data_IF_275773102008
#
_entry.id   IF_275773102008
#
_cell.length_a   1.000
_cell.length_b   1.000
_cell.length_c   1.000
_cell.angle_alpha   90.00
_cell.angle_beta   90.00
_cell.angle_gamma   90.00
#
_symmetry.space_group_name_H-M   'P 1'
#
loop_
_entity.id
_entity.type
_entity.pdbx_description
1 polymer ?
#
# COMPACT_ATOMS: atom_id res chain seq x y z
N UNK A 1 20.14 10.93 51.22
CA UNK A 1 19.88 11.86 50.42
C UNK A 1 21.04 12.91 50.05
N UNK A 2 21.70 12.69 48.36
CA UNK A 2 22.88 13.25 48.42
C UNK A 2 22.84 14.90 48.25
N UNK A 3 23.60 15.85 48.40
CA UNK A 3 23.38 17.44 48.59
C UNK A 3 22.82 17.87 47.06
N UNK A 4 23.49 16.86 46.02
CA UNK A 4 22.90 17.29 44.68
C UNK A 4 21.64 16.74 44.21
N UNK A 5 20.76 16.16 45.12
CA UNK A 5 19.27 15.85 44.99
C UNK A 5 18.68 17.23 45.00
N UNK A 6 18.92 17.57 45.74
CA UNK A 6 17.96 19.13 46.54
C UNK A 6 17.89 20.09 45.51
N UNK A 7 19.20 20.25 44.87
CA UNK A 7 19.08 21.48 43.42
C UNK A 7 18.29 21.12 42.41
N UNK A 8 17.78 20.03 42.37
CA UNK A 8 17.26 19.22 41.31
C UNK A 8 15.70 19.47 41.38
N UNK A 9 15.06 18.95 43.09
CA UNK A 9 13.95 19.09 43.24
C UNK A 9 13.71 20.68 43.35
N UNK A 10 14.35 21.49 43.43
CA UNK A 10 14.15 22.90 43.70
C UNK A 10 13.83 23.58 41.84
N UNK A 11 14.15 23.14 41.20
CA UNK A 11 14.29 23.57 39.88
C UNK A 11 12.83 22.90 39.24
N UNK A 12 12.76 21.51 39.77
CA UNK A 12 11.17 21.11 39.83
C UNK A 12 9.75 21.74 39.91
N UNK A 13 10.25 21.97 40.90
CA UNK A 13 8.89 23.12 41.82
C UNK A 13 8.98 24.25 41.37
N UNK A 14 10.11 24.91 40.88
CA UNK A 14 10.23 26.45 40.03
C UNK A 14 9.10 26.31 38.54
N UNK A 15 9.45 25.16 38.05
CA UNK A 15 9.08 25.07 36.71
C UNK A 15 7.51 24.72 36.39
N UNK A 16 7.31 23.51 37.52
CA UNK A 16 5.95 23.37 37.58
C UNK A 16 4.71 24.46 37.92
N UNK A 17 5.79 25.47 39.15
CA UNK A 17 4.64 26.14 39.57
C UNK A 17 4.70 27.42 38.47
N UNK A 18 5.51 27.45 37.60
CA UNK A 18 5.19 28.53 36.72
C UNK A 18 4.35 28.30 35.42
N UNK A 19 4.46 26.66 35.06
CA UNK A 19 3.39 26.14 33.59
C UNK A 19 1.87 26.02 34.52
N UNK A 20 1.79 26.11 35.67
CA UNK A 20 0.19 25.96 36.38
C UNK A 20 -0.15 28.00 36.00
N UNK A 21 0.71 28.58 36.82
CA UNK A 21 -0.07 30.10 36.92
C UNK A 21 -0.18 30.55 35.39
N UNK A 22 0.69 30.09 33.97
CA UNK A 22 0.06 30.24 32.88
C UNK A 22 -1.38 29.86 32.69
N UNK A 23 -1.40 28.46 32.94
CA UNK A 23 -2.52 27.52 32.49
C UNK A 23 -3.95 28.34 33.43
N UNK A 24 -3.71 28.65 34.38
CA UNK A 24 -4.97 29.61 34.75
C UNK A 24 -5.33 30.68 34.89
N UNK A 25 -3.95 30.96 34.14
CA UNK A 25 -3.87 32.89 33.41
C UNK A 25 -5.35 32.69 32.24
N UNK A 26 -5.26 31.36 31.41
CA UNK A 26 -5.63 30.97 30.42
C UNK A 26 -6.85 31.17 29.91
N UNK A 27 -7.28 30.31 31.76
CA UNK A 27 -9.25 29.91 31.95
C UNK A 27 -9.73 30.92 32.82
N UNK A 28 -9.38 32.06 32.58
CA UNK A 28 -10.15 33.41 33.80
C UNK A 28 -9.50 34.56 32.89
N UNK A 29 -9.02 34.13 31.31
CA UNK A 29 -9.24 35.37 30.67
C UNK A 29 -9.92 34.70 29.12
N UNK A 30 -10.69 34.38 29.53
CA UNK A 30 -11.81 34.19 28.13
C UNK A 30 -13.01 35.40 28.20
N UNK A 31 -12.31 36.83 27.25
CA UNK A 31 -12.97 37.86 27.09
C UNK A 31 -14.85 37.57 26.47
N UNK A 32 -15.93 37.32 27.53
CA UNK A 32 -16.61 37.35 27.06
C UNK A 32 -17.40 38.22 26.04
N UNK A 33 -17.31 38.49 25.16
CA UNK A 33 -17.74 39.27 23.95
C UNK A 33 -19.19 39.12 23.85
N UNK A 34 -19.99 39.50 24.18
CA UNK A 34 -21.93 40.03 24.33
C UNK A 34 -22.03 40.39 22.67
N UNK A 35 -23.00 39.69 22.29
CA UNK A 35 -24.03 39.52 21.06
C UNK A 35 -24.63 40.88 20.77
N UNK A 36 -24.53 41.59 20.12
CA UNK A 36 -25.33 42.64 19.48
C UNK A 36 -25.29 42.52 17.96
N UNK A 37 -26.60 42.16 17.57
CA UNK A 37 -27.50 41.98 16.05
C UNK A 37 -27.39 43.41 15.48
N UNK A 38 -27.83 43.08 13.96
CA UNK A 38 -28.48 44.06 12.91
C UNK A 38 -27.07 44.00 11.96
N UNK A 39 -27.90 44.08 10.49
CA UNK A 39 -28.82 43.60 9.91
C UNK A 39 -29.07 43.14 8.30
N UNK A 40 -29.65 42.65 7.84
CA UNK A 40 -29.94 42.59 6.18
C UNK A 40 -29.14 43.19 5.47
N UNK A 41 -28.20 42.64 4.29
CA UNK A 41 -29.05 42.78 2.88
C UNK A 41 -28.79 41.61 2.02
N UNK A 42 -29.76 41.44 1.21
CA UNK A 42 -29.52 40.17 0.08
C UNK A 42 -28.37 40.18 -0.66
N UNK A 43 -28.33 39.06 -1.24
CA UNK A 43 -27.07 38.86 -2.31
C UNK A 43 -27.63 37.33 -2.43
N UNK A 44 -28.45 36.78 -3.89
CA UNK A 44 -28.25 35.69 -4.47
C UNK A 44 -27.58 35.03 -4.57
N UNK A 45 -27.65 33.95 -4.32
CA UNK A 45 -26.40 32.69 -4.56
C UNK A 45 -27.77 31.75 -5.45
N UNK A 46 -27.21 31.34 -6.65
CA UNK A 46 -27.87 30.35 -7.30
C UNK A 46 -27.34 28.58 -7.00
N UNK A 47 -28.45 28.10 -6.47
CA UNK A 47 -28.01 26.74 -6.08
C UNK A 47 -27.55 26.07 -7.47
N UNK A 48 -26.80 25.17 -7.37
CA UNK A 48 -26.76 24.04 -8.36
C UNK A 48 -27.27 22.92 -8.11
N UNK A 49 -28.21 22.67 -9.01
CA UNK A 49 -29.11 21.23 -9.03
C UNK A 49 -27.93 19.99 -9.16
N UNK A 50 -28.00 19.34 -8.19
CA UNK A 50 -27.25 17.83 -7.80
C UNK A 50 -28.60 16.54 -8.40
N UNK A 51 -27.92 16.55 -9.82
CA UNK A 51 -28.53 15.65 -10.37
C UNK A 51 -28.82 13.92 -9.52
N UNK A 52 -29.48 13.51 -9.00
CA UNK A 52 -29.77 12.35 -7.98
C UNK A 52 -29.73 11.21 -9.01
N UNK A 53 -28.24 10.57 -9.02
CA UNK A 53 -28.46 9.16 -9.98
C UNK A 53 -29.20 7.89 -8.69
N UNK A 54 -29.99 7.21 -9.45
CA UNK A 54 -30.57 5.86 -8.71
C UNK A 54 -29.74 4.80 -8.69
N UNK A 55 -29.07 4.56 -7.19
CA UNK A 55 -28.34 3.24 -7.01
C UNK A 55 -29.40 2.24 -7.05
N UNK A 56 -29.63 1.22 -8.04
CA UNK A 56 -29.67 -0.20 -7.89
C UNK A 56 -28.81 -1.00 -6.74
N UNK A 57 -29.49 -1.33 -5.72
CA UNK A 57 -28.96 -2.44 -5.09
C UNK A 57 -29.19 -3.58 -5.27
N UNK A 58 -28.57 -4.32 -5.88
CA UNK A 58 -28.69 -6.12 -5.73
C UNK A 58 -28.81 -7.12 -4.61
N UNK A 59 -29.55 -7.33 -5.09
CA UNK A 59 -30.34 -8.60 -4.03
C UNK A 59 -29.47 -9.71 -3.26
N UNK A 60 -29.32 -9.51 -2.08
CA UNK A 60 -28.65 -10.69 -1.73
C UNK A 60 -28.94 -12.11 -1.61
N UNK A 61 -28.15 -13.09 -2.30
CA UNK A 61 -28.17 -14.54 -2.34
C UNK A 61 -27.74 -15.15 -1.10
N UNK A 62 -28.81 -15.67 -0.04
CA UNK A 62 -28.43 -16.24 0.45
C UNK A 62 -27.50 -17.78 0.42
N UNK A 63 -26.60 -18.75 0.92
CA UNK A 63 -25.98 -19.72 1.08
C UNK A 63 -25.92 -20.55 2.13
N UNK A 64 -26.39 -21.08 2.07
CA UNK A 64 -26.52 -21.94 3.64
C UNK A 64 -25.03 -23.15 3.44
N UNK A 65 -24.50 -22.76 4.89
CA UNK A 65 -23.15 -23.61 4.87
C UNK A 65 -23.52 -24.91 5.78
N UNK A 66 -23.12 -26.05 5.07
CA UNK A 66 -23.28 -27.57 6.07
C UNK A 66 -21.70 -27.45 6.16
N UNK A 67 -21.46 -27.85 7.28
CA UNK A 67 -20.27 -28.65 7.96
C UNK A 67 -20.20 -29.75 7.65
N UNK A 68 -19.01 -31.11 7.73
CA UNK A 68 -19.44 -32.17 7.77
C UNK A 68 -17.99 -32.30 9.50
N UNK A 69 -18.10 -33.25 10.15
CA UNK A 69 -17.42 -33.78 11.37
C UNK A 69 -16.12 -34.21 11.24
N UNK A 70 -15.52 -33.84 12.07
CA UNK A 70 -14.27 -34.98 13.17
C UNK A 70 -14.25 -36.03 12.73
N UNK A 71 -12.79 -36.78 12.35
CA UNK A 71 -12.70 -38.53 12.13
C UNK A 71 -11.33 -38.36 13.02
N UNK A 72 -11.46 -39.50 13.43
CA UNK A 72 -10.40 -39.91 14.52
C UNK A 72 -9.08 -40.37 14.09
N UNK A 73 -7.57 -40.42 15.12
CA UNK A 73 -6.41 -41.50 14.95
C UNK A 73 -6.93 -42.46 14.41
N UNK A 74 -5.58 -43.23 13.93
CA UNK A 74 -5.47 -44.77 14.01
C UNK A 74 -3.97 -44.66 13.98
N UNK A 75 -2.95 -45.19 14.35
CA UNK A 75 -1.48 -45.69 14.27
C UNK A 75 -1.55 -47.20 13.76
N UNK A 76 -0.83 -47.32 13.14
CA UNK A 76 -0.05 -48.45 12.68
C UNK A 76 0.96 -49.23 11.82
N UNK A 77 2.29 -49.49 12.16
CA UNK A 77 3.08 -49.95 11.71
C UNK A 77 3.90 -50.08 10.30
N UNK A 78 5.79 -50.13 10.50
CA UNK A 78 6.31 -50.36 9.55
C UNK A 78 6.74 -51.90 9.47
N UNK A 79 6.88 -52.13 8.61
CA UNK A 79 7.09 -53.02 7.91
C UNK A 79 8.07 -53.55 6.62
N UNK A 80 8.76 -53.83 6.27
CA UNK A 80 9.65 -53.73 5.32
C UNK A 80 9.79 -54.87 4.28
N UNK A 81 10.17 -54.50 3.37
CA UNK A 81 10.99 -54.76 1.97
C UNK A 81 9.81 -55.83 0.87
N UNK A 82 10.82 -56.57 -0.26
CA UNK A 82 11.12 -56.06 -1.41
C UNK A 82 10.55 -57.05 -2.86
N UNK A 83 9.96 -56.34 -3.43
CA UNK A 83 9.42 -57.87 -4.93
C UNK A 83 10.04 -56.34 -6.31
N UNK A 84 10.37 -57.17 -7.09
CA UNK A 84 10.99 -56.80 -8.19
C UNK A 84 9.67 -57.10 -9.20
N UNK A 85 9.48 -56.12 -10.63
CA UNK A 85 8.39 -56.55 -11.42
C UNK A 85 9.26 -55.60 -12.82
N UNK A 86 8.64 -56.42 -14.06
CA UNK A 86 9.21 -56.66 -15.10
C UNK A 86 9.29 -55.98 -16.13
N UNK A 87 10.03 -55.09 -17.26
CA UNK A 87 10.03 -54.76 -18.08
C UNK A 87 8.86 -55.28 -19.10
N UNK A 88 7.99 -54.64 -19.48
CA UNK A 88 6.95 -55.29 -20.84
C UNK A 88 7.10 -54.17 -21.84
N UNK A 89 7.94 -54.19 -22.95
CA UNK A 89 7.92 -53.24 -24.18
C UNK A 89 6.73 -53.45 -25.46
N UNK A 90 6.16 -52.42 -25.28
CA UNK A 90 5.00 -52.28 -26.37
C UNK A 90 5.84 -52.33 -27.70
N UNK A 91 4.72 -52.76 -28.51
CA UNK A 91 5.11 -52.64 -30.11
C UNK A 91 4.51 -51.40 -30.40
N UNK A 92 5.42 -50.44 -31.08
CA UNK A 92 4.44 -49.31 -32.18
C UNK A 92 4.08 -49.63 -33.19
N UNK A 93 2.78 -49.15 -33.55
CA UNK A 93 1.90 -49.48 -34.64
C UNK A 93 1.42 -48.09 -35.27
N UNK A 94 1.37 -48.00 -36.47
CA UNK A 94 0.44 -47.06 -37.16
C UNK A 94 0.97 -45.78 -36.47
N UNK A 95 1.66 -44.69 -37.35
CA UNK A 95 1.85 -42.80 -37.07
C UNK A 95 0.16 -42.37 -38.06
N UNK A 96 -0.76 -41.76 -37.03
CA UNK A 96 -1.83 -40.79 -37.70
C UNK A 96 -1.28 -39.60 -37.78
N UNK A 97 -1.25 -39.45 -39.34
CA UNK A 97 -1.15 -37.87 -39.70
C UNK A 97 -2.29 -36.54 -38.97
N UNK A 98 -1.30 -36.02 -37.96
CA UNK A 98 -2.33 -35.28 -36.94
C UNK A 98 -2.37 -34.14 -37.95
N UNK A 99 -3.86 -33.82 -38.22
CA UNK A 99 -4.24 -32.89 -38.99
C UNK A 99 -4.09 -31.49 -37.58
N UNK A 100 -3.26 -30.68 -38.13
CA UNK A 100 -2.85 -29.45 -37.06
C UNK A 100 -4.60 -28.54 -37.17
N UNK A 101 -5.15 -28.69 -36.13
CA UNK A 101 -6.23 -27.44 -35.58
C UNK A 101 -5.44 -26.49 -35.79
N UNK A 102 -6.42 -25.36 -36.08
CA UNK A 102 -5.80 -24.03 -35.97
C UNK A 102 -5.75 -23.86 -34.44
N UNK A 103 -4.75 -23.30 -34.08
CA UNK A 103 -4.36 -22.83 -32.71
C UNK A 103 -5.62 -21.67 -32.39
N UNK A 104 -6.07 -21.66 -31.11
CA UNK A 104 -6.70 -20.75 -30.66
C UNK A 104 -5.88 -19.29 -30.89
N UNK A 105 -6.55 -18.31 -31.28
CA UNK A 105 -5.69 -16.93 -31.04
C UNK A 105 -5.81 -16.69 -30.03
N UNK A 106 -4.59 -16.09 -29.43
CA UNK A 106 -4.51 -15.77 -28.21
C UNK A 106 -5.17 -14.10 -28.08
N UNK A 107 -6.10 -14.53 -26.92
CA UNK A 107 -7.57 -13.51 -26.14
C UNK A 107 -6.24 -12.05 -25.99
N UNK A 108 -6.00 -11.01 -25.91
CA UNK A 108 -5.06 -10.31 -24.98
C UNK A 108 -5.74 -10.15 -23.55
N UNK A 109 -4.66 -10.12 -22.82
CA UNK A 109 -5.37 -10.01 -21.44
C UNK A 109 -6.08 -8.28 -21.22
N UNK A 110 -6.59 -7.60 -20.29
CA UNK A 110 -6.97 -6.26 -20.13
C UNK A 110 -6.03 -5.41 -19.73
N UNK A 111 -4.60 -5.81 -19.48
CA UNK A 111 -3.49 -5.23 -19.01
C UNK A 111 -2.57 -5.36 -20.43
N UNK A 112 -2.92 -6.07 -21.60
CA UNK A 112 -2.41 -5.95 -22.51
C UNK A 112 -3.25 -5.39 -23.60
N UNK A 113 -4.87 -4.68 -23.02
CA UNK A 113 -5.32 -3.95 -24.12
C UNK A 113 -5.18 -2.24 -23.44
N UNK A 114 -5.24 -2.35 -22.33
CA UNK A 114 -4.89 -0.68 -21.55
C UNK A 114 -2.68 -0.39 -22.48
N UNK A 115 -2.46 -1.61 -22.74
CA UNK A 115 -0.86 -0.80 -22.63
C UNK A 115 -0.90 -0.72 -24.40
N UNK A 116 -2.00 -1.19 -24.88
CA UNK A 116 -2.61 -1.11 -26.79
C UNK A 116 -3.15 0.56 -26.75
N UNK A 117 -4.06 1.00 -25.77
CA UNK A 117 -4.49 2.27 -25.56
C UNK A 117 -4.02 3.19 -24.48
N UNK A 118 -2.48 2.78 -24.25
CA UNK A 118 -1.43 3.94 -23.62
C UNK A 118 -1.87 4.12 -22.32
N UNK A 119 -2.47 3.53 -21.58
CA UNK A 119 -3.29 3.90 -20.50
C UNK A 119 -2.06 2.99 -19.35
N UNK A 120 -1.64 1.86 -19.79
CA UNK A 120 0.11 1.86 -19.51
C UNK A 120 1.30 1.98 -20.64
N UNK A 121 2.02 2.96 -19.30
CA UNK A 121 3.64 3.09 -20.62
C UNK A 121 4.40 1.81 -20.34
N UNK A 122 5.65 1.58 -21.19
CA UNK A 122 6.08 0.57 -20.87
C UNK A 122 7.63 1.25 -20.69
N UNK A 123 8.23 1.56 -19.12
CA UNK A 123 9.21 2.36 -19.32
C UNK A 123 10.36 2.19 -17.63
N UNK A 124 11.08 2.16 -17.48
CA UNK A 124 12.13 1.72 -16.49
C UNK A 124 12.93 0.57 -16.75
N UNK A 125 12.83 -0.22 -15.78
CA UNK A 125 14.31 -1.41 -15.80
C UNK A 125 13.17 -2.82 -16.00
N UNK A 126 11.94 -3.13 -15.78
CA UNK A 126 10.96 -4.33 -15.90
C UNK A 126 10.78 -3.95 -17.38
N UNK A 127 10.67 -5.15 -18.07
CA UNK A 127 10.29 -5.38 -19.47
C UNK A 127 8.63 -5.28 -19.67
N UNK A 128 8.14 -5.33 -20.65
CA UNK A 128 6.71 -5.35 -21.11
C UNK A 128 6.13 -6.21 -20.35
N UNK A 129 6.44 -7.42 -20.42
CA UNK A 129 5.38 -8.79 -19.46
C UNK A 129 5.84 -8.56 -18.38
N UNK A 130 6.76 -8.04 -17.53
CA UNK A 130 6.84 -8.22 -16.44
C UNK A 130 6.10 -6.48 -15.78
N UNK A 131 5.64 -5.25 -16.01
CA UNK A 131 5.39 -4.45 -16.19
C UNK A 131 3.55 -4.97 -16.29
N UNK A 132 3.28 -5.68 -17.07
CA UNK A 132 1.83 -6.58 -17.15
C UNK A 132 1.54 -7.21 -15.96
N UNK A 133 2.47 -8.09 -15.71
CA UNK A 133 2.60 -8.95 -14.50
C UNK A 133 2.66 -8.39 -12.97
N UNK A 134 3.22 -7.71 -13.04
CA UNK A 134 3.00 -6.54 -12.22
C UNK A 134 1.79 -5.68 -11.45
N UNK A 135 1.38 -5.25 -12.51
CA UNK A 135 0.23 -4.64 -12.67
C UNK A 135 -1.02 -5.23 -12.54
N UNK A 136 -1.24 -7.00 -12.84
CA UNK A 136 -2.56 -7.75 -13.28
C UNK A 136 -2.45 -8.09 -11.79
N UNK A 137 -0.93 -8.70 -10.99
CA UNK A 137 -0.28 -8.80 -9.88
C UNK A 137 -0.80 -7.95 -8.64
N UNK A 138 -0.98 -6.78 -8.95
CA UNK A 138 -1.55 -5.82 -7.83
C UNK A 138 -3.11 -6.06 -7.70
N UNK A 139 -3.58 -5.80 -8.77
CA UNK A 139 -5.43 -5.88 -8.75
C UNK A 139 -5.92 -6.97 -8.11
N UNK A 140 -4.98 -8.13 -7.94
CA UNK A 140 -5.52 -8.83 -6.84
C UNK A 140 -5.72 -8.42 -5.63
N UNK A 141 -4.88 -7.61 -5.15
CA UNK A 141 -5.05 -7.15 -3.33
C UNK A 141 -6.77 -6.29 -3.51
N UNK A 142 -7.10 -5.49 -4.50
CA UNK A 142 -7.80 -4.52 -4.13
C UNK A 142 -9.17 -4.72 -3.39
N UNK A 143 -9.03 -4.11 -2.40
CA UNK A 143 -10.08 -4.55 -1.46
C UNK A 143 -10.98 -3.20 -1.04
N UNK A 144 -11.82 -2.81 -2.00
CA UNK A 144 -12.90 -1.57 -2.03
C UNK A 144 -13.52 -1.21 -0.72
N UNK A 145 -13.88 -2.19 0.61
CA UNK A 145 -14.14 -1.74 1.66
C UNK A 145 -13.57 -2.28 2.60
N UNK A 146 -13.49 -1.36 3.86
CA UNK A 146 -13.15 -1.65 5.13
C UNK A 146 -12.68 -3.27 5.74
N UNK A 147 -14.09 -3.81 5.46
CA UNK A 147 -14.44 -5.45 5.82
C UNK A 147 -14.12 -6.15 4.71
N UNK A 148 -13.45 -5.85 3.70
CA UNK A 148 -12.73 -6.17 2.27
C UNK A 148 -11.08 -6.13 3.06
N UNK A 149 -10.90 -4.93 3.02
CA UNK A 149 -9.80 -4.37 3.54
C UNK A 149 -9.11 -4.98 4.88
N UNK A 150 -9.85 -5.31 5.72
CA UNK A 150 -9.54 -6.36 6.98
C UNK A 150 -9.22 -7.50 6.78
N UNK A 151 -9.93 -8.42 5.97
CA UNK A 151 -9.93 -9.54 5.39
C UNK A 151 -8.57 -10.01 4.16
N UNK A 152 -8.15 -8.92 3.73
CA UNK A 152 -6.60 -8.56 2.68
C UNK A 152 -5.62 -8.37 3.78
N UNK A 153 -5.76 -7.41 4.51
CA UNK A 153 -4.53 -7.55 5.72
C UNK A 153 -4.33 -8.43 6.28
N UNK A 154 -5.43 -9.13 6.97
CA UNK A 154 -4.88 -10.37 7.66
C UNK A 154 -4.17 -11.99 6.87
N UNK A 155 -4.76 -11.64 5.50
CA UNK A 155 -4.03 -12.48 4.28
C UNK A 155 -2.74 -12.50 3.98
N UNK A 156 -2.57 -10.89 4.39
CA UNK A 156 -0.83 -10.41 3.46
C UNK A 156 0.16 -10.27 4.82
N UNK A 157 -0.20 -10.16 6.15
CA UNK A 157 -0.01 -10.36 7.29
C UNK A 157 0.44 -11.85 7.96
N UNK A 158 -0.42 -12.18 7.70
CA UNK A 158 -0.62 -13.98 8.22
C UNK A 158 -1.42 -13.61 9.48
N UNK A 159 -1.65 -12.78 10.14
CA UNK A 159 -2.12 -12.26 11.24
C UNK A 159 -3.80 -12.22 11.14
N UNK A 160 -4.70 -13.34 12.74
CA UNK A 160 -5.69 -13.04 12.58
C UNK A 160 -6.16 -11.77 12.77
N UNK A 161 -6.08 -10.91 13.01
CA UNK A 161 -6.26 -9.40 13.54
C UNK A 161 -5.69 -8.33 13.01
N UNK A 162 -5.49 -8.39 11.43
CA UNK A 162 -4.23 -7.28 11.26
C UNK A 162 -5.62 -6.00 11.14
N UNK A 163 -4.91 -5.02 11.32
CA UNK A 163 -5.28 -3.75 10.65
C UNK A 163 -5.24 -2.97 9.67
N UNK A 164 -6.11 -2.69 8.69
CA UNK A 164 -5.66 -2.21 7.06
C UNK A 164 -4.70 -1.10 7.75
N UNK A 165 -5.15 0.14 8.25
CA UNK A 165 -3.89 1.02 8.11
C UNK A 165 -2.30 0.89 8.55
N UNK A 166 -2.03 -0.44 8.76
CA UNK A 166 -0.86 -0.62 9.09
C UNK A 166 -0.43 -1.72 8.12
N UNK A 167 -0.92 -1.98 6.85
CA UNK A 167 -0.97 -2.92 6.20
C UNK A 167 0.05 -2.93 4.95
N UNK A 168 0.81 -0.98 4.68
CA UNK A 168 1.29 -1.02 3.51
C UNK A 168 2.30 -1.34 3.07
N UNK A 169 3.68 -1.58 4.10
CA UNK A 169 5.00 -2.99 4.05
C UNK A 169 4.45 -3.80 3.88
N UNK A 170 3.74 -5.23 4.26
CA UNK A 170 3.36 -6.34 3.97
C UNK A 170 2.47 -6.32 3.01
N UNK A 171 1.72 -5.13 2.54
CA UNK A 171 0.90 -5.26 1.29
C UNK A 171 2.08 -5.05 0.03
N UNK A 172 3.04 -4.26 -0.36
CA UNK A 172 3.90 -3.78 -1.27
C UNK A 172 4.74 -5.24 -1.69
N UNK A 173 5.30 -5.81 -0.06
CA UNK A 173 6.16 -7.10 -0.14
C UNK A 173 5.45 -8.19 -0.85
N UNK A 174 4.02 -8.52 -0.89
CA UNK A 174 3.33 -9.31 -0.94
C UNK A 174 2.93 -8.89 -2.76
N UNK A 175 2.67 -7.64 -3.29
CA UNK A 175 2.54 -7.18 -4.51
C UNK A 175 3.60 -7.82 -5.52
N UNK A 176 5.02 -7.04 -4.54
CA UNK A 176 6.11 -7.48 -5.51
C UNK A 176 6.77 -9.35 -5.69
N UNK A 177 6.35 -9.95 -4.42
CA UNK A 177 6.59 -11.15 -4.71
C UNK A 177 5.60 -12.15 -5.59
N UNK A 178 4.30 -11.72 -5.49
CA UNK A 178 3.16 -11.86 -6.67
C UNK A 178 3.59 -11.98 -7.78
N UNK A 179 4.48 -10.68 -8.34
CA UNK A 179 4.92 -10.24 -9.50
C UNK A 179 6.43 -10.70 -9.84
N UNK A 180 6.84 -11.48 -8.75
CA UNK A 180 7.87 -12.64 -9.19
C UNK A 180 9.46 -11.47 -9.25
N UNK A 181 9.18 -10.23 -8.65
CA UNK A 181 9.67 -9.53 -8.78
C UNK A 181 11.12 -9.60 -7.45
N UNK A 182 10.45 -10.06 -6.13
CA UNK A 182 10.66 -10.06 -5.13
C UNK A 182 10.98 -11.80 -4.85
N UNK A 183 11.90 -12.52 -4.08
CA UNK A 183 11.86 -13.93 -3.33
C UNK A 183 10.43 -14.23 -2.59
N UNK A 184 9.87 -15.53 -3.08
CA UNK A 184 8.40 -15.65 -2.36
C UNK A 184 9.18 -16.31 -0.83
N UNK A 185 10.40 -16.55 -0.31
CA UNK A 185 11.01 -16.61 0.99
C UNK A 185 10.89 -15.40 1.75
N UNK A 186 10.22 -14.22 1.11
CA UNK A 186 10.45 -13.39 2.38
C UNK A 186 9.15 -13.24 2.82
N UNK A 187 8.86 -12.74 4.10
CA UNK A 187 7.80 -12.80 5.43
C UNK A 187 7.18 -11.58 4.89
N UNK A 188 6.09 -11.42 4.16
CA UNK A 188 5.70 -9.92 4.55
C UNK A 188 5.53 -9.01 5.48
N UNK A 189 4.73 -10.16 6.47
CA UNK A 189 4.75 -9.36 8.03
C UNK A 189 5.96 -8.27 8.94
N UNK A 190 7.28 -9.00 8.31
CA UNK A 190 8.77 -8.33 8.47
C UNK A 190 8.55 -6.81 8.22
N UNK A 191 7.80 -6.55 7.41
CA UNK A 191 7.84 -4.76 7.12
C UNK A 191 6.79 -3.84 7.61
N UNK A 192 6.19 -4.93 8.53
CA UNK A 192 5.35 -3.97 9.64
C UNK A 192 6.23 -3.12 9.97
N UNK A 193 5.36 -1.70 10.01
CA UNK A 193 6.70 -0.64 10.74
C UNK A 193 7.62 -0.37 10.50
N UNK A 194 8.35 -1.32 9.53
CA UNK A 194 9.96 -1.11 9.31
C UNK A 194 10.61 0.80 8.90
N UNK A 195 11.66 0.59 9.71
CA UNK A 195 12.15 2.16 9.57
C UNK A 195 13.20 1.69 8.80
N UNK A 196 13.67 2.11 7.78
CA UNK A 196 15.16 2.54 7.39
C UNK A 196 16.58 3.12 8.05
N UNK A 197 15.89 3.78 9.01
CA UNK A 197 17.15 4.52 9.36
C UNK A 197 17.51 3.64 11.48
N UNK A 198 16.54 2.56 10.91
CA UNK A 198 16.64 1.56 12.23
C UNK A 198 17.72 0.19 11.83
N UNK A 199 18.81 0.42 12.54
CA UNK A 199 19.88 -0.52 12.06
C UNK A 199 19.03 -2.10 11.44
N UNK A 200 18.43 -2.55 12.27
CA UNK A 200 18.33 -4.02 12.10
C UNK A 200 17.01 -4.03 11.43
N UNK A 201 16.11 -2.93 10.68
CA UNK A 201 15.18 -2.56 9.55
C UNK A 201 15.90 -2.57 8.62
N UNK A 202 16.77 -1.48 8.31
CA UNK A 202 17.67 -1.85 7.23
C UNK A 202 18.03 -2.82 6.81
N UNK A 203 18.57 -3.77 7.73
CA UNK A 203 19.39 -5.01 7.34
C UNK A 203 18.07 -5.87 6.35
N UNK A 204 16.81 -5.90 6.88
CA UNK A 204 15.66 -6.40 6.35
C UNK A 204 15.63 -5.99 4.98
N UNK A 205 15.57 -4.84 5.17
CA UNK A 205 15.13 -4.47 3.66
C UNK A 205 16.22 -4.38 2.57
N UNK A 206 17.39 -4.21 2.97
CA UNK A 206 18.98 -4.74 2.07
C UNK A 206 19.16 -6.20 1.68
N UNK A 207 18.40 -7.36 2.65
CA UNK A 207 18.02 -8.66 2.49
C UNK A 207 16.86 -8.72 1.38
N UNK A 208 15.98 -8.14 1.33
CA UNK A 208 14.97 -8.34 0.27
C UNK A 208 15.49 -7.30 -0.91
N UNK A 209 16.10 -5.98 -0.54
CA UNK A 209 16.73 -5.44 -2.13
C UNK A 209 18.55 -5.30 -2.11
N UNK A 210 18.76 -6.44 -2.39
CA UNK A 210 20.36 -6.44 -2.53
C UNK A 210 20.65 -5.67 -3.16
N UNK A 211 21.97 -4.84 -3.31
CA UNK A 211 22.68 -3.95 -4.00
C UNK A 211 23.45 -4.32 -5.46
N UNK A 212 22.92 -5.49 -4.70
CA UNK A 212 23.50 -6.82 -6.64
C UNK A 212 22.53 -5.86 -7.99
N UNK A 213 20.99 -6.17 -7.26
CA UNK A 213 20.03 -6.05 -8.24
C UNK A 213 19.16 -4.64 -8.26
N UNK A 214 19.36 -4.11 -6.60
CA UNK A 214 18.26 -2.89 -6.71
C UNK A 214 19.47 -1.51 -6.09
N UNK A 215 19.04 -0.40 -6.85
CA UNK A 215 19.90 0.60 -6.41
C UNK A 215 18.70 1.09 -5.29
N UNK A 216 19.49 2.37 -4.48
CA UNK A 216 18.38 2.45 -3.35
C UNK A 216 19.21 3.96 -3.12
N UNK A 217 17.83 4.81 -3.09
CA UNK A 217 18.04 6.35 -3.33
C UNK A 217 17.18 6.96 -2.41
N UNK A 218 17.56 7.58 -1.64
CA UNK A 218 16.60 8.59 -0.83
C UNK A 218 16.87 10.11 -1.19
N UNK A 219 15.82 10.90 -1.01
CA UNK A 219 15.44 12.18 -1.40
C UNK A 219 14.43 12.51 -0.43
N UNK A 220 15.30 14.05 0.04
CA UNK A 220 15.17 14.64 1.12
C UNK A 220 14.01 15.75 1.17
N UNK A 221 13.51 15.83 -0.30
CA UNK A 221 12.57 17.06 -0.71
C UNK A 221 11.15 16.36 -0.16
N UNK A 222 10.28 17.25 0.21
CA UNK A 222 8.63 16.72 0.58
C UNK A 222 8.32 15.91 -0.72
N UNK A 223 7.19 15.12 -0.63
CA UNK A 223 7.02 14.59 -1.69
C UNK A 223 5.98 15.05 -2.14
N UNK A 224 5.04 16.28 -2.32
CA UNK A 224 4.52 17.00 -2.89
C UNK A 224 5.17 18.34 -3.93
N UNK A 225 6.42 18.19 -3.21
CA UNK A 225 7.23 18.66 -3.98
C UNK A 225 8.57 18.48 -4.91
N UNK A 226 8.39 17.10 -4.80
CA UNK A 226 9.22 16.11 -6.28
C UNK A 226 8.89 16.29 -7.25
N UNK A 227 10.19 16.39 -8.03
CA UNK A 227 10.44 17.44 -9.90
C UNK A 227 9.93 15.49 -10.00
N UNK A 228 8.85 15.49 -10.12
CA UNK A 228 8.38 14.17 -11.39
C UNK A 228 8.43 14.00 -12.38
N UNK A 229 9.04 14.89 -12.97
CA UNK A 229 9.48 15.06 -14.79
C UNK A 229 10.59 14.72 -14.53
N UNK A 230 11.46 15.53 -14.05
CA UNK A 230 12.59 14.84 -13.68
C UNK A 230 13.52 13.54 -13.23
N UNK A 231 12.77 13.48 -11.94
CA UNK A 231 12.72 11.92 -11.64
C UNK A 231 11.42 11.37 -10.92
N UNK A 232 11.06 10.97 -12.84
CA UNK A 232 9.91 10.22 -12.29
C UNK A 232 9.72 8.93 -11.33
N UNK A 233 8.87 8.30 -10.38
CA UNK A 233 9.06 7.06 -10.19
C UNK A 233 8.81 6.12 -11.58
N UNK A 234 9.09 4.47 -11.16
CA UNK A 234 8.53 3.58 -11.97
C UNK A 234 7.89 2.62 -11.79
N UNK A 235 7.28 1.54 -12.74
CA UNK A 235 7.02 0.68 -12.40
C UNK A 235 7.71 -0.72 -11.72
N UNK A 236 7.31 -0.72 -10.41
CA UNK A 236 8.31 -1.74 -9.38
C UNK A 236 9.18 -1.21 -8.32
N UNK A 237 9.00 0.14 -8.54
CA UNK A 237 9.64 1.25 -7.43
C UNK A 237 8.85 0.31 -6.25
N UNK A 238 9.86 0.04 -4.77
CA UNK A 238 9.35 0.45 -3.83
C UNK A 238 9.85 1.58 -2.90
N UNK A 239 8.77 2.31 -2.19
CA UNK A 239 8.73 3.51 -1.80
C UNK A 239 8.70 3.69 -0.50
N UNK A 240 9.25 4.43 0.12
CA UNK A 240 9.57 4.45 1.48
C UNK A 240 9.20 5.74 1.64
N UNK A 241 7.97 6.50 1.93
CA UNK A 241 7.66 7.51 2.48
C UNK A 241 7.49 8.47 4.05
N UNK A 242 8.70 9.10 3.99
CA UNK A 242 9.14 9.59 5.31
C UNK A 242 8.15 11.13 6.24
N UNK A 243 7.40 10.64 6.99
CA UNK A 243 6.53 11.05 7.89
C UNK A 243 6.77 12.94 7.71
N UNK A 244 8.00 12.32 8.46
CA UNK A 244 8.85 13.85 8.98
C UNK A 244 7.98 14.76 9.61
N UNK A 245 8.74 15.78 10.54
CA UNK A 245 7.78 16.65 11.54
C UNK A 245 6.40 17.15 10.65
N UNK A 246 5.53 17.35 11.38
CA UNK A 246 4.31 17.69 11.22
C UNK A 246 3.24 16.20 10.75
N UNK A 247 3.81 15.60 10.30
CA UNK A 247 3.68 14.15 9.76
C UNK A 247 3.22 13.02 10.83
N UNK A 248 2.13 12.25 11.01
CA UNK A 248 1.62 11.08 11.91
C UNK A 248 1.64 9.84 11.17
N UNK A 249 2.27 9.68 10.31
CA UNK A 249 2.40 8.15 9.83
C UNK A 249 3.91 8.04 8.82
N UNK A 250 4.33 6.63 8.75
CA UNK A 250 5.18 6.61 8.02
C UNK A 250 4.49 5.86 6.61
N UNK A 251 4.40 5.33 5.54
CA UNK A 251 4.19 4.59 4.49
C UNK A 251 5.03 4.24 3.29
N UNK A 252 4.38 3.48 3.34
CA UNK A 252 4.92 2.12 2.15
C UNK A 252 3.88 1.55 1.05
N UNK A 253 5.25 1.65 -0.56
CA UNK A 253 3.91 1.32 -1.25
C UNK A 253 4.83 1.22 -2.85
N UNK A 254 4.42 0.13 -3.95
CA UNK A 254 5.13 0.08 -4.95
C UNK A 254 4.37 0.72 -6.34
N UNK A 255 4.95 1.13 -7.10
CA UNK A 255 3.86 1.80 -8.27
C UNK A 255 3.82 0.27 -9.32
N UNK A 256 2.58 0.32 -8.94
CA UNK A 256 1.87 -0.66 -9.96
C UNK A 256 2.33 -0.90 -11.20
N UNK A 257 1.99 0.73 -11.68
CA UNK A 257 1.91 1.20 -13.25
C UNK A 257 2.22 2.56 -13.68
N UNK A 258 2.74 2.99 -14.75
CA UNK A 258 2.81 4.44 -15.05
C UNK A 258 2.21 4.55 -16.18
N UNK A 259 1.47 5.56 -16.98
CA UNK A 259 0.78 5.62 -17.71
C UNK A 259 1.50 6.69 -18.54
N UNK A 260 0.86 7.16 -19.90
CA UNK A 260 1.78 7.93 -21.28
C UNK A 260 2.14 9.32 -20.73
N UNK A 261 1.08 9.65 -19.60
CA UNK A 261 1.15 11.13 -19.63
C UNK A 261 2.13 10.97 -18.32
N UNK A 262 2.97 10.10 -18.04
CA UNK A 262 3.95 10.11 -16.36
C UNK A 262 2.87 9.81 -15.28
N UNK A 263 2.13 9.91 -15.50
CA UNK A 263 0.95 9.80 -14.18
C UNK A 263 1.56 8.54 -13.24
N UNK A 264 1.65 8.19 -12.00
CA UNK A 264 2.31 6.88 -11.26
C UNK A 264 0.76 6.57 -10.53
N UNK A 265 1.12 5.41 -10.75
CA UNK A 265 -0.48 4.55 -9.33
C UNK A 265 0.19 3.72 -8.59
N UNK A 266 -0.26 3.36 -7.71
CA UNK A 266 -0.89 2.10 -6.57
C UNK A 266 -1.52 1.49 -6.17
N UNK A 267 -1.41 0.48 -6.26
CA UNK A 267 -2.56 -0.52 -5.15
C UNK A 267 -1.80 0.01 -4.02
N UNK A 268 -2.72 0.97 -3.11
CA UNK A 268 -2.49 0.93 -1.42
C UNK A 268 -3.67 0.67 -0.88
N UNK A 269 -2.71 1.09 0.70
CA UNK A 269 -4.09 1.61 1.75
C UNK A 269 -4.03 2.68 1.91
N UNK A 270 -5.30 3.71 1.94
CA UNK A 270 -5.25 4.34 2.49
C UNK A 270 -6.80 4.98 3.23
N UNK A 271 -6.97 6.14 4.16
CA UNK A 271 -8.15 6.13 4.70
C UNK A 271 -9.00 7.25 4.00
N UNK A 272 -10.05 6.89 3.74
CA UNK A 272 -11.51 7.77 3.01
C UNK A 272 -12.35 7.92 4.51
N UNK A 273 -12.98 8.92 4.09
CA UNK A 273 -14.05 9.63 4.82
C UNK A 273 -15.25 8.83 5.25
N UNK A 274 -15.30 8.08 4.18
CA UNK A 274 -16.78 7.61 4.57
C UNK A 274 -16.36 6.16 5.19
N UNK A 275 -15.75 5.64 4.01
CA UNK A 275 -15.27 4.24 3.75
C UNK A 275 -14.14 3.71 4.77
N UNK A 276 -13.56 4.30 5.97
CA UNK A 276 -12.27 3.96 6.76
C UNK A 276 -11.13 3.54 5.73
N UNK A 277 -10.20 2.60 6.19
CA UNK A 277 -9.12 2.51 5.55
C UNK A 277 -9.47 1.36 4.18
N UNK A 278 -9.27 1.68 2.91
CA UNK A 278 -9.60 0.50 2.08
C UNK A 278 -8.18 0.42 0.98
N UNK A 279 -7.97 -0.69 0.55
CA UNK A 279 -7.01 -0.97 -0.53
C UNK A 279 -7.34 -1.08 -2.16
N UNK A 280 -6.90 -0.02 -2.93
CA UNK A 280 -7.19 -0.02 -4.01
C UNK A 280 -6.51 0.68 -5.22
N UNK A 281 -6.69 0.75 -6.03
CA UNK A 281 -5.66 1.73 -7.10
C UNK A 281 -6.07 3.23 -7.35
N UNK A 282 -4.77 3.43 -6.93
CA UNK A 282 -5.18 5.18 -6.91
C UNK A 282 -3.76 6.07 -7.41
N UNK A 283 -4.12 7.15 -8.04
CA UNK A 283 -2.62 7.82 -8.28
C UNK A 283 -1.99 8.20 -7.13
N UNK A 284 -0.68 8.35 -7.44
CA UNK A 284 0.50 9.23 -6.71
C UNK A 284 0.67 10.45 -7.08
N UNK A 285 0.80 10.58 -7.97
CA UNK A 285 0.82 11.87 -8.99
C UNK A 285 0.44 12.34 -9.95
N UNK A 286 0.30 13.56 -10.64
CA UNK A 286 0.44 13.60 -12.04
C UNK A 286 1.73 14.76 -12.29
N UNK A 287 2.89 14.42 -13.38
CA UNK A 287 3.58 15.87 -13.66
C UNK A 287 2.79 16.57 -14.14
N UNK A 288 1.41 16.60 -14.68
CA UNK A 288 1.02 18.26 -15.00
C UNK A 288 0.23 18.97 -14.04
N UNK A 289 -0.31 18.31 -12.83
CA UNK A 289 -1.08 18.68 -12.16
C UNK A 289 -0.27 18.36 -10.46
N UNK A 290 -0.05 19.48 -10.04
CA UNK A 290 0.77 18.87 -8.60
C UNK A 290 0.04 18.98 -7.44
N UNK A 291 -1.08 19.14 -7.33
CA UNK A 291 -2.43 18.97 -6.45
C UNK A 291 -3.08 17.93 -7.22
N UNK A 292 -2.78 16.99 -7.71
CA UNK A 292 -3.50 16.04 -8.28
C UNK A 292 -3.07 14.46 -7.27
N UNK A 293 -3.18 13.46 -7.51
CA UNK A 293 -2.63 12.44 -6.41
C UNK A 293 -2.70 12.39 -4.63
N UNK A 294 -2.56 10.78 -4.43
CA UNK A 294 -2.23 10.78 -3.14
C UNK A 294 -1.46 11.57 -2.22
N UNK A 295 -0.26 12.07 -2.92
CA UNK A 295 0.66 12.52 -2.42
C UNK A 295 0.69 14.27 -2.53
N UNK A 296 -0.18 14.71 -3.11
CA UNK A 296 -0.89 15.80 -2.38
C UNK A 296 -1.14 15.89 -1.51
N UNK A 297 -2.67 14.76 -1.30
CA UNK A 297 -3.59 15.40 -0.16
C UNK A 297 -2.55 14.56 0.89
N UNK A 298 -1.92 13.59 1.03
CA UNK A 298 -1.26 13.37 2.15
C UNK A 298 -0.85 14.69 2.89
N UNK A 299 -0.14 15.53 2.13
CA UNK A 299 0.66 16.33 2.61
C UNK A 299 -0.20 18.16 3.20
N UNK A 300 -1.73 17.85 2.45
CA UNK A 300 -2.79 19.04 2.71
C UNK A 300 -3.31 18.94 4.53
N UNK A 301 -3.23 19.69 5.20
CA UNK A 301 -3.27 19.85 6.62
C UNK A 301 -5.06 19.78 6.56
N UNK A 302 -5.65 19.82 5.83
CA UNK A 302 -7.26 19.33 5.66
C UNK A 302 -7.45 18.22 5.55
N UNK A 303 -6.39 16.87 5.19
CA UNK A 303 -6.39 15.98 4.86
C UNK A 303 -6.19 15.00 6.09
N UNK A 304 -4.87 15.61 7.31
CA UNK A 304 -4.10 15.50 8.20
C UNK A 304 -4.78 14.14 9.22
N UNK A 305 -6.53 14.72 9.36
CA UNK A 305 -7.56 13.59 9.87
C UNK A 305 -7.34 12.10 9.13
N UNK A 306 -7.14 11.68 8.08
CA UNK A 306 -7.34 10.70 7.19
C UNK A 306 -5.49 9.98 6.78
N UNK A 307 -4.52 10.36 7.61
CA UNK A 307 -3.07 10.69 7.44
C UNK A 307 -2.79 11.29 7.31
N UNK A 308 -1.33 12.02 7.27
CA UNK A 308 -0.59 12.76 6.79
C UNK A 308 0.87 12.36 7.01
N UNK A 309 1.97 12.97 5.95
CA UNK A 309 3.23 11.83 5.46
C UNK A 309 3.57 12.65 4.60
N UNK A 310 5.35 12.18 4.46
CA UNK A 310 6.03 12.96 3.08
C UNK A 310 6.41 14.07 3.55
N UNK A 311 6.59 14.59 4.90
CA UNK A 311 7.52 15.78 5.23
C UNK A 311 8.35 15.91 5.29
N UNK A 312 9.56 14.55 5.50
CA UNK A 312 10.67 14.34 5.35
C UNK A 312 10.97 13.35 3.92
N UNK A 313 10.15 13.48 3.15
CA UNK A 313 11.23 12.90 1.76
C UNK A 313 10.37 11.48 1.31
N UNK A 314 11.53 10.70 0.80
CA UNK A 314 11.36 9.79 0.36
C UNK A 314 12.49 8.52 0.03
N UNK A 315 12.49 7.59 0.37
CA UNK A 315 13.58 6.93 -0.32
C UNK A 315 12.96 5.53 -1.40
N UNK A 316 13.55 4.97 -2.60
CA UNK A 316 13.12 4.57 -3.86
C UNK A 316 14.45 3.32 -3.68
N UNK A 317 13.62 2.29 -3.89
CA UNK A 317 14.40 0.84 -4.12
C UNK A 317 13.99 0.84 -5.72
N UNK A 318 14.83 1.06 -6.44
CA UNK A 318 14.56 0.27 -7.37
C UNK A 318 15.58 -0.58 -8.51
N UNK A 319 15.24 -1.68 -8.96
CA UNK A 319 15.38 -2.90 -9.78
C UNK A 319 17.10 -1.88 -11.01
N UNK A 320 18.22 -2.44 -10.58
CA UNK A 320 18.77 -1.89 -11.73
C UNK A 320 18.35 -2.84 -13.36
N UNK A 321 18.40 -1.30 -14.20
CA UNK A 321 18.90 -2.50 -15.70
C UNK A 321 19.82 -3.52 -15.59
N UNK A 322 19.05 -4.56 -16.06
CA UNK A 322 19.81 -5.71 -16.70
C UNK A 322 21.13 -4.53 -17.67
N UNK A 323 21.97 -4.93 -17.39
CA UNK A 323 22.80 -4.63 -18.16
C UNK A 323 23.29 -5.95 -19.31
#
# INVERSE_FOLDING_TARGET
>A
MRSRDLKYLGYGLGIGALLASLFFAAIFFVPQFSVFGSGSVFGAQSTPTQAIMPVLLPTSATILLTTPATSSAGAINSAAMPIASTISTPTINATPTLTLSPSPTATLTQAEIMVANGEIAIVGPLTREEQIILYESSLFFVAPTYSQSRKMSGLVNQLRFSDPSTTCGPLSIAILQKAGILSEFLVPHDFFLINPDVKKDRTILESAFPRENFSDTRYKVRIDQADWLSNPLMPGDFVYIYAGTGGNFEHMLVVNRVDVQGRAYSVTNYNTEDRGFIIDEALLYDPADRNAGLFSQWTEKQFAELGSTGYAGYEVWRLKENQ
#
